data_IF_969444311532
#
_entry.id   IF_969444311532
#
_cell.length_a   1.000
_cell.length_b   1.000
_cell.length_c   1.000
_cell.angle_alpha   90.00
_cell.angle_beta   90.00
_cell.angle_gamma   90.00
#
_symmetry.space_group_name_H-M   'P 1'
#
loop_
_entity.id
_entity.type
_entity.pdbx_description
1 polymer ?
#
# COMPACT_ATOMS: atom_id res chain seq x y z
N UNK A 1 -7.20 15.53 38.43
CA UNK A 1 -6.46 13.70 37.76
C UNK A 1 -7.69 13.33 36.96
N UNK A 2 -7.70 13.44 35.59
CA UNK A 2 -8.83 12.98 34.72
C UNK A 2 -7.87 11.81 34.80
N UNK A 3 -8.71 10.52 35.16
CA UNK A 3 -8.53 9.22 34.49
C UNK A 3 -8.58 8.74 33.12
N UNK A 4 -7.36 8.88 32.49
CA UNK A 4 -7.47 8.36 31.14
C UNK A 4 -8.53 7.05 31.22
N UNK A 5 -9.64 6.96 30.68
CA UNK A 5 -10.71 5.44 30.58
C UNK A 5 -9.31 5.23 29.61
N UNK A 6 -9.27 3.74 29.67
CA UNK A 6 -8.52 2.36 28.70
C UNK A 6 -9.62 2.03 28.07
N UNK A 7 -9.18 1.75 26.43
CA UNK A 7 -10.04 1.58 25.88
C UNK A 7 -10.27 -0.48 26.36
N UNK A 8 -10.58 -0.92 25.79
CA UNK A 8 -11.62 -2.18 26.16
C UNK A 8 -10.11 -3.59 25.57
N UNK A 9 -9.56 -2.99 24.85
CA UNK A 9 -8.12 -3.54 24.19
C UNK A 9 -7.37 -3.01 25.28
N UNK A 10 -6.82 -1.94 26.10
CA UNK A 10 -5.92 -1.68 26.75
C UNK A 10 -6.29 -2.45 28.23
N UNK A 11 -7.23 -2.93 28.14
CA UNK A 11 -7.92 -3.61 29.49
C UNK A 11 -7.82 -5.11 29.06
N UNK A 12 -7.32 -5.98 27.90
CA UNK A 12 -7.30 -7.14 27.69
C UNK A 12 -6.03 -7.08 27.83
N UNK A 13 -5.24 -6.61 27.19
CA UNK A 13 -3.72 -6.47 27.48
C UNK A 13 -3.25 -6.67 28.79
N UNK A 14 -3.98 -5.50 29.56
CA UNK A 14 -3.46 -5.03 30.96
C UNK A 14 -4.14 -6.46 32.32
N UNK A 15 -5.19 -7.06 31.71
CA UNK A 15 -6.12 -7.77 32.73
C UNK A 15 -5.42 -9.39 32.14
N UNK A 16 -4.84 -9.57 31.08
CA UNK A 16 -3.86 -10.58 31.05
C UNK A 16 -2.86 -10.95 31.35
N UNK A 17 -2.15 -10.11 31.33
CA UNK A 17 -0.90 -9.51 32.34
C UNK A 17 -0.51 -10.24 33.82
N UNK A 18 -1.89 -9.27 34.26
CA UNK A 18 -2.09 -9.75 35.61
C UNK A 18 -2.68 -11.25 35.68
N UNK A 19 -2.96 -12.03 35.24
CA UNK A 19 -3.12 -13.13 35.20
C UNK A 19 -2.14 -14.24 35.00
N UNK A 20 -1.16 -13.66 34.43
CA UNK A 20 0.24 -14.54 33.56
C UNK A 20 1.43 -14.21 35.00
N UNK A 21 1.36 -13.45 36.02
CA UNK A 21 2.23 -12.59 37.02
C UNK A 21 3.60 -11.95 36.45
N UNK A 22 3.36 -11.98 35.52
CA UNK A 22 4.64 -11.05 34.54
C UNK A 22 4.62 -9.78 34.87
N UNK A 23 5.67 -9.36 35.24
CA UNK A 23 5.58 -7.91 35.25
C UNK A 23 6.05 -6.90 34.41
N UNK A 24 5.33 -6.33 33.55
CA UNK A 24 5.61 -5.49 32.61
C UNK A 24 6.95 -5.16 32.37
N UNK A 25 7.74 -4.86 31.40
CA UNK A 25 9.42 -4.19 31.82
C UNK A 25 8.83 -2.95 30.89
N UNK A 26 8.10 -2.15 31.16
CA UNK A 26 7.83 -0.35 30.57
C UNK A 26 9.18 -0.24 29.82
N UNK A 27 10.36 -0.67 30.24
CA UNK A 27 11.92 0.30 28.86
C UNK A 27 12.12 -0.30 27.82
N UNK A 28 11.05 -1.27 27.69
CA UNK A 28 11.18 -2.18 26.32
C UNK A 28 10.05 -2.21 25.53
N UNK A 29 8.82 -1.78 25.67
CA UNK A 29 7.59 -1.90 24.82
C UNK A 29 7.58 0.05 24.57
N UNK A 30 7.41 -0.13 23.42
CA UNK A 30 7.42 1.03 22.00
C UNK A 30 8.95 1.71 21.60
N UNK A 31 10.23 0.56 21.89
CA UNK A 31 11.46 0.80 21.74
C UNK A 31 11.26 0.57 20.09
N UNK A 32 11.89 1.47 19.48
CA UNK A 32 11.73 2.31 17.97
C UNK A 32 13.78 1.64 17.73
N UNK A 33 13.54 0.81 17.20
CA UNK A 33 15.30 0.87 16.10
C UNK A 33 15.02 0.65 15.02
N UNK A 34 16.18 1.32 13.94
CA UNK A 34 16.08 0.87 12.71
C UNK A 34 17.88 0.12 12.76
N UNK A 35 17.69 -0.93 11.75
CA UNK A 35 18.25 -2.27 12.24
C UNK A 35 19.76 -1.61 11.23
N UNK A 36 20.35 -0.10 10.83
CA UNK A 36 21.47 -0.03 10.47
C UNK A 36 22.05 0.82 11.28
N UNK A 37 23.26 0.66 11.24
CA UNK A 37 24.53 1.26 12.30
C UNK A 37 24.50 2.81 11.85
N UNK A 38 24.40 3.72 12.52
CA UNK A 38 24.18 5.37 12.17
C UNK A 38 25.50 5.89 11.72
N UNK A 39 26.84 4.76 11.51
CA UNK A 39 27.93 5.64 10.78
C UNK A 39 27.52 4.83 9.13
N UNK A 40 26.86 4.09 9.04
CA UNK A 40 26.43 3.60 7.62
C UNK A 40 25.97 4.52 6.91
N UNK A 41 25.48 5.98 7.61
CA UNK A 41 24.30 6.82 6.96
C UNK A 41 24.89 7.28 5.95
N UNK A 42 26.08 7.35 5.60
CA UNK A 42 26.39 8.15 4.01
C UNK A 42 26.22 7.23 2.79
N UNK A 43 25.20 6.31 2.78
CA UNK A 43 24.32 6.40 1.61
C UNK A 43 22.88 6.26 1.92
N UNK A 44 22.94 7.31 1.47
CA UNK A 44 21.29 7.82 1.68
C UNK A 44 20.37 7.07 0.90
N UNK A 45 19.67 6.29 1.60
CA UNK A 45 18.17 5.05 1.22
C UNK A 45 17.41 6.01 0.71
N UNK A 46 17.81 6.85 -0.95
CA UNK A 46 16.41 6.95 -1.62
C UNK A 46 15.79 6.32 -2.28
N UNK A 47 14.75 6.50 -2.41
CA UNK A 47 13.47 6.00 -3.23
C UNK A 47 14.20 6.08 -4.86
N UNK A 48 14.33 5.72 -5.75
CA UNK A 48 15.16 5.60 -6.70
C UNK A 48 14.01 5.54 -8.14
N UNK A 49 13.09 6.38 -8.35
CA UNK A 49 11.86 5.59 -9.58
C UNK A 49 12.34 6.72 -10.56
N UNK A 50 11.94 6.19 -11.77
CA UNK A 50 12.55 7.07 -13.11
C UNK A 50 11.38 8.55 -12.60
N UNK A 51 11.16 9.23 -11.87
CA UNK A 51 10.62 10.33 -11.73
C UNK A 51 11.17 11.27 -10.64
N UNK A 52 12.46 10.86 -10.50
CA UNK A 52 13.58 11.07 -9.27
C UNK A 52 14.85 11.15 -9.62
N UNK A 53 15.74 11.59 -10.39
CA UNK A 53 17.20 11.37 -11.12
C UNK A 53 17.31 10.70 -11.60
N UNK A 54 17.39 11.32 -12.97
CA UNK A 54 18.07 10.92 -14.15
C UNK A 54 19.86 10.70 -13.69
N UNK A 55 20.14 11.71 -13.59
CA UNK A 55 21.94 11.20 -13.21
C UNK A 55 22.57 10.03 -12.39
N UNK A 56 22.49 10.12 -11.22
CA UNK A 56 22.47 8.89 -10.46
C UNK A 56 22.21 7.37 -10.91
N UNK A 57 21.28 7.41 -11.49
CA UNK A 57 21.08 5.88 -11.89
C UNK A 57 22.01 5.98 -13.24
N UNK A 58 22.16 6.67 -14.07
CA UNK A 58 22.72 7.22 -15.25
C UNK A 58 24.33 6.95 -14.57
N UNK A 59 24.88 7.12 -13.70
CA UNK A 59 26.18 6.99 -13.11
C UNK A 59 26.63 5.44 -12.30
N UNK A 60 25.24 5.19 -11.93
CA UNK A 60 25.56 3.56 -11.41
C UNK A 60 25.45 2.55 -12.74
N UNK A 61 24.85 2.61 -13.29
CA UNK A 61 24.54 2.07 -15.07
C UNK A 61 25.90 2.44 -15.15
N UNK A 62 26.71 3.61 -15.73
CA UNK A 62 27.82 3.42 -16.26
C UNK A 62 28.88 3.06 -15.51
N UNK A 63 28.84 2.88 -14.01
CA UNK A 63 29.48 2.45 -12.84
C UNK A 63 30.45 1.01 -13.07
N UNK A 64 28.85 0.33 -13.75
CA UNK A 64 28.65 -1.02 -13.48
C UNK A 64 29.26 -1.62 -15.18
N UNK A 65 28.62 -0.28 -16.24
CA UNK A 65 29.04 -1.00 -17.42
C UNK A 65 30.32 -0.47 -18.18
N UNK A 66 31.38 -0.86 -16.79
CA UNK A 66 32.75 -0.68 -17.76
C UNK A 66 32.87 -1.03 -18.96
N UNK A 67 32.47 -1.40 -19.53
CA UNK A 67 32.66 -1.56 -21.45
C UNK A 67 31.31 -1.57 -22.40
N UNK A 68 31.70 -0.53 -23.00
CA UNK A 68 31.60 -0.07 -24.58
C UNK A 68 29.90 0.96 -24.47
N UNK A 69 30.19 1.96 -24.47
CA UNK A 69 28.84 2.87 -24.79
C UNK A 69 29.48 2.74 -26.48
N UNK A 70 28.22 3.39 -27.38
CA UNK A 70 27.48 4.15 -28.37
C UNK A 70 26.25 4.73 -27.72
N UNK A 71 26.58 5.88 -27.95
CA UNK A 71 25.69 7.03 -27.59
C UNK A 71 24.60 7.06 -28.78
N UNK A 72 22.90 6.45 -28.02
CA UNK A 72 21.78 7.08 -28.74
C UNK A 72 21.04 7.95 -28.05
N UNK A 73 21.41 9.06 -28.91
CA UNK A 73 20.64 10.28 -28.73
C UNK A 73 18.72 9.87 -28.92
N UNK A 74 18.47 10.68 -27.53
CA UNK A 74 17.01 10.59 -27.29
C UNK A 74 15.70 11.15 -28.07
N UNK A 75 15.31 10.96 -29.27
CA UNK A 75 14.67 11.46 -29.49
C UNK A 75 13.14 12.24 -28.70
N UNK A 76 13.37 13.39 -28.17
CA UNK A 76 12.14 14.44 -27.52
C UNK A 76 11.30 14.74 -28.34
N UNK A 77 10.17 13.28 -28.56
CA UNK A 77 8.85 14.03 -29.13
C UNK A 77 8.31 14.67 -28.24
N UNK A 78 8.28 15.94 -27.91
CA UNK A 78 7.00 16.49 -27.43
C UNK A 78 5.87 16.62 -27.93
N UNK A 79 4.96 16.16 -27.58
CA UNK A 79 3.65 15.75 -27.58
C UNK A 79 3.03 16.86 -27.18
N UNK A 80 2.93 18.06 -27.61
CA UNK A 80 1.83 18.67 -27.69
C UNK A 80 0.38 18.53 -27.63
N UNK A 81 0.03 17.97 -27.17
CA UNK A 81 -1.74 18.12 -27.17
C UNK A 81 -2.47 17.95 -26.04
N UNK A 82 -2.58 19.50 -25.90
CA UNK A 82 -3.99 20.24 -24.89
C UNK A 82 -5.49 19.78 -26.09
N UNK A 83 -5.81 19.07 -25.98
CA UNK A 83 -7.19 18.62 -26.55
C UNK A 83 -8.53 18.60 -25.95
N UNK A 84 -8.86 19.38 -24.88
CA UNK A 84 -10.53 19.74 -24.67
C UNK A 84 -11.05 19.35 -25.87
N UNK A 85 -11.34 18.47 -27.00
CA UNK A 85 -12.01 18.33 -27.54
C UNK A 85 -12.81 17.03 -27.54
N UNK A 86 -14.35 17.18 -27.14
CA UNK A 86 -15.43 16.04 -27.44
C UNK A 86 -14.88 15.03 -28.62
N UNK A 87 -14.17 14.16 -28.39
CA UNK A 87 -13.71 13.17 -29.50
C UNK A 87 -14.75 12.81 -30.06
N UNK A 88 -14.83 12.50 -31.81
CA UNK A 88 -15.95 11.94 -32.50
C UNK A 88 -15.98 10.90 -32.23
N UNK A 89 -17.36 9.71 -32.81
CA UNK A 89 -17.54 8.77 -32.22
C UNK A 89 -16.69 7.76 -32.90
N UNK A 90 -16.50 7.73 -34.22
CA UNK A 90 -15.21 7.12 -34.60
C UNK A 90 -13.58 7.05 -34.01
N UNK A 91 -13.22 8.72 -33.33
CA UNK A 91 -12.19 8.40 -32.43
C UNK A 91 -12.66 7.43 -30.74
N UNK A 92 -13.47 7.80 -30.57
CA UNK A 92 -13.65 6.79 -29.41
C UNK A 92 -13.25 5.37 -30.04
N UNK A 93 -14.75 5.08 -30.82
CA UNK A 93 -14.33 3.54 -31.23
C UNK A 93 -13.05 2.75 -31.54
N UNK A 94 -12.27 3.81 -32.55
CA UNK A 94 -10.66 3.64 -32.09
C UNK A 94 -10.14 3.33 -31.07
N UNK A 95 -9.98 4.18 -30.12
CA UNK A 95 -9.53 4.61 -28.80
C UNK A 95 -10.23 3.00 -27.91
N UNK A 96 -11.32 2.69 -28.04
CA UNK A 96 -11.85 1.52 -27.48
C UNK A 96 -11.41 0.43 -27.64
N UNK A 97 -11.13 0.12 -28.97
CA UNK A 97 -10.25 -0.64 -29.31
C UNK A 97 -8.62 -1.12 -29.43
N UNK A 98 -8.41 0.24 -29.18
CA UNK A 98 -6.90 0.43 -29.25
C UNK A 98 -6.85 0.16 -27.31
N UNK A 99 -7.54 0.41 -26.61
CA UNK A 99 -7.73 -0.27 -24.96
C UNK A 99 -8.02 -1.25 -25.16
N UNK A 100 -8.71 -2.16 -25.36
CA UNK A 100 -9.16 -3.15 -25.78
C UNK A 100 -7.74 -4.34 -26.01
N UNK A 101 -6.98 -3.52 -27.14
CA UNK A 101 -5.77 -4.38 -27.60
C UNK A 101 -4.56 -4.39 -26.38
N UNK A 102 -4.13 -2.91 -25.72
CA UNK A 102 -3.64 -2.77 -24.75
C UNK A 102 -4.30 -4.06 -23.25
N UNK A 103 -5.21 -3.80 -23.49
CA UNK A 103 -5.64 -5.20 -21.81
C UNK A 103 -5.56 -6.35 -22.64
N UNK A 104 -5.83 -6.97 -23.80
CA UNK A 104 -5.48 -7.94 -24.12
C UNK A 104 -3.57 -8.33 -24.05
N UNK A 105 -2.93 -7.65 -24.19
CA UNK A 105 -1.36 -7.21 -24.14
C UNK A 105 -1.18 -7.36 -22.55
N UNK A 106 -1.74 -6.38 -21.78
CA UNK A 106 -2.14 -6.83 -20.23
C UNK A 106 -1.65 -7.76 -20.14
N UNK A 107 -2.88 -8.88 -20.43
CA UNK A 107 -3.08 -10.30 -20.15
C UNK A 107 -2.14 -10.87 -20.32
N UNK A 108 -1.51 -10.95 -21.56
CA UNK A 108 -0.41 -11.98 -22.09
C UNK A 108 1.25 -11.52 -20.99
N UNK A 109 1.14 -10.50 -20.96
CA UNK A 109 2.38 -10.26 -19.94
C UNK A 109 2.43 -9.64 -18.33
N UNK A 110 1.25 -10.28 -18.07
CA UNK A 110 0.60 -9.66 -16.62
C UNK A 110 1.64 -10.49 -15.72
N UNK A 111 2.23 -12.33 -16.14
CA UNK A 111 3.00 -12.95 -15.32
C UNK A 111 4.71 -12.63 -15.77
N UNK A 112 4.97 -12.09 -16.43
CA UNK A 112 5.92 -11.17 -16.94
C UNK A 112 7.08 -10.23 -15.56
N UNK A 113 6.23 -9.43 -15.40
CA UNK A 113 6.86 -8.58 -14.62
C UNK A 113 6.87 -8.95 -12.99
N UNK A 114 8.06 -9.63 -12.80
CA UNK A 114 7.93 -10.20 -11.57
C UNK A 114 8.75 -9.22 -10.59
N UNK A 115 9.41 -9.64 -9.57
CA UNK A 115 10.04 -9.08 -8.54
C UNK A 115 11.39 -9.65 -8.34
N UNK A 116 12.24 -9.04 -8.18
CA UNK A 116 13.38 -9.75 -8.02
C UNK A 116 13.42 -10.54 -6.57
N UNK A 117 13.79 -11.85 -7.24
CA UNK A 117 14.03 -12.84 -5.54
C UNK A 117 15.07 -12.75 -5.04
N UNK A 118 15.51 -12.87 -3.46
CA UNK A 118 16.82 -13.21 -3.08
C UNK A 118 17.55 -14.52 -3.14
N UNK A 119 18.93 -14.68 -3.98
CA UNK A 119 19.49 -15.35 -4.01
C UNK A 119 19.27 -16.58 -2.50
N UNK A 120 19.46 -17.95 -2.87
CA UNK A 120 19.69 -18.92 -2.06
C UNK A 120 20.85 -18.76 -1.19
N UNK A 121 21.01 -18.46 -0.21
CA UNK A 121 22.57 -18.39 0.73
C UNK A 121 22.67 -19.30 1.72
N UNK A 122 23.90 -19.83 2.19
CA UNK A 122 24.02 -20.87 2.95
C UNK A 122 25.08 -20.14 4.12
N UNK A 123 25.80 -21.09 5.02
CA UNK A 123 27.02 -20.87 6.31
C UNK A 123 28.13 -20.91 5.40
N UNK A 124 28.17 -21.31 4.49
CA UNK A 124 29.37 -21.21 3.57
C UNK A 124 29.64 -20.16 2.53
N UNK A 125 28.26 -19.16 2.84
CA UNK A 125 28.36 -18.07 1.58
C UNK A 125 28.79 -17.05 2.13
N UNK A 126 29.91 -16.03 1.58
CA UNK A 126 30.61 -14.84 2.51
C UNK A 126 29.14 -13.88 2.39
N UNK A 127 29.76 -13.17 3.56
CA UNK A 127 28.83 -11.80 3.14
C UNK A 127 29.07 -10.58 1.88
N UNK A 128 30.54 -10.67 1.28
CA UNK A 128 31.05 -10.00 0.32
C UNK A 128 30.29 -11.02 -1.13
N UNK A 129 30.34 -12.60 -1.38
CA UNK A 129 29.94 -13.49 -2.53
C UNK A 129 28.45 -13.15 -1.99
N UNK A 130 27.36 -12.76 -1.12
CA UNK A 130 26.24 -12.72 -1.17
C UNK A 130 25.67 -11.20 -1.89
N UNK A 131 26.60 -10.29 -1.44
CA UNK A 131 26.18 -9.18 -1.95
C UNK A 131 26.25 -9.26 -3.06
N UNK A 132 27.57 -9.40 -3.91
CA UNK A 132 27.74 -9.93 -5.07
C UNK A 132 26.49 -10.38 -5.94
N UNK A 133 26.43 -11.79 -5.55
CA UNK A 133 24.88 -12.08 -5.75
C UNK A 133 23.59 -11.69 -6.03
N UNK A 134 23.03 -10.73 -4.77
CA UNK A 134 21.89 -10.18 -4.71
C UNK A 134 22.44 -8.86 -5.68
N UNK A 135 23.46 -8.07 -6.16
CA UNK A 135 23.64 -7.04 -7.31
C UNK A 135 22.99 -7.59 -8.62
N UNK A 136 23.84 -9.35 -8.50
CA UNK A 136 23.48 -9.72 -10.14
C UNK A 136 22.29 -10.31 -10.55
N UNK A 137 21.60 -10.46 -9.34
CA UNK A 137 20.23 -11.09 -9.60
C UNK A 137 19.35 -9.67 -9.69
N UNK A 138 19.68 -8.73 -8.87
CA UNK A 138 18.91 -7.90 -9.12
C UNK A 138 19.35 -6.62 -10.30
N UNK A 139 20.61 -6.74 -10.81
CA UNK A 139 20.96 -6.03 -12.26
C UNK A 139 20.04 -6.73 -13.84
N UNK A 140 19.85 -8.18 -13.61
CA UNK A 140 19.29 -9.77 -14.69
C UNK A 140 18.35 -9.32 -14.30
N UNK A 141 16.89 -8.83 -13.06
CA UNK A 141 15.91 -8.25 -12.85
C UNK A 141 15.59 -7.11 -13.60
N UNK A 142 16.57 -6.41 -13.73
CA UNK A 142 16.23 -4.72 -13.93
C UNK A 142 16.16 -4.50 -15.83
N UNK A 143 17.27 -5.62 -16.46
CA UNK A 143 17.63 -5.94 -17.71
C UNK A 143 16.59 -6.62 -17.84
N UNK A 144 16.07 -7.54 -17.67
CA UNK A 144 14.50 -8.44 -18.13
C UNK A 144 13.58 -6.98 -18.30
N UNK A 145 13.17 -6.49 -17.24
CA UNK A 145 11.98 -5.27 -17.35
C UNK A 145 12.17 -4.32 -18.45
N UNK A 146 13.71 -3.63 -18.72
CA UNK A 146 13.73 -3.00 -19.62
C UNK A 146 13.56 -3.45 -21.41
N UNK A 147 13.95 -4.80 -21.13
CA UNK A 147 13.86 -5.30 -22.50
C UNK A 147 12.40 -5.50 -23.03
N UNK A 148 11.06 -5.87 -21.83
CA UNK A 148 10.22 -5.73 -22.23
C UNK A 148 9.15 -4.98 -22.73
N UNK A 149 9.95 -3.87 -21.88
CA UNK A 149 9.64 -2.15 -21.43
C UNK A 149 9.58 -1.62 -23.65
N UNK A 150 11.12 -1.96 -24.15
CA UNK A 150 11.85 -1.83 -25.36
C UNK A 150 11.09 -2.51 -26.38
N UNK A 151 10.85 -3.98 -26.43
CA UNK A 151 10.53 -5.07 -27.48
C UNK A 151 9.21 -4.95 -27.59
N UNK A 152 8.53 -4.83 -26.45
CA UNK A 152 6.99 -5.05 -26.34
C UNK A 152 6.25 -3.61 -26.49
N UNK A 153 6.73 -2.63 -26.22
CA UNK A 153 6.34 -1.35 -25.61
C UNK A 153 5.42 -0.98 -24.86
N UNK A 154 5.86 -1.72 -23.49
CA UNK A 154 4.88 -1.51 -22.44
C UNK A 154 4.83 -0.79 -22.03
N UNK A 155 3.92 -0.13 -21.25
CA UNK A 155 4.41 0.95 -20.12
C UNK A 155 4.18 0.69 -19.11
N UNK A 156 5.46 0.41 -18.21
CA UNK A 156 6.06 -0.08 -16.77
C UNK A 156 5.60 1.08 -15.57
N UNK A 157 4.68 0.83 -14.60
CA UNK A 157 5.08 1.64 -13.70
C UNK A 157 6.24 1.66 -12.72
N UNK A 158 6.14 3.29 -12.64
CA UNK A 158 7.66 3.48 -11.75
C UNK A 158 7.80 2.99 -10.80
N UNK A 159 9.15 1.83 -11.20
CA UNK A 159 9.08 0.97 -10.01
C UNK A 159 10.67 1.25 -9.24
N UNK A 160 10.98 0.76 -8.23
CA UNK A 160 12.20 1.40 -7.09
C UNK A 160 13.11 0.44 -8.30
N UNK A 161 14.41 0.90 -8.21
CA UNK A 161 15.41 0.84 -9.25
C UNK A 161 16.97 0.82 -8.05
N UNK A 162 17.07 1.36 -6.70
CA UNK A 162 17.47 1.00 -5.59
C UNK A 162 17.30 -0.21 -4.98
N UNK A 163 18.44 -0.88 -5.50
CA UNK A 163 18.83 -2.43 -4.60
C UNK A 163 18.11 -2.39 -2.79
N UNK A 164 19.12 -1.45 -2.75
CA UNK A 164 18.56 -1.45 -0.77
C UNK A 164 17.43 -1.07 -0.87
N UNK A 165 16.32 -1.01 -1.18
CA UNK A 165 14.97 -0.70 -0.96
C UNK A 165 14.35 -2.24 -1.32
N UNK A 166 15.20 -2.94 -1.81
CA UNK A 166 14.10 -4.49 -1.94
C UNK A 166 15.05 -5.23 -0.91
N UNK A 167 16.36 -4.90 -0.84
CA UNK A 167 17.17 -5.91 0.54
C UNK A 167 16.07 -5.48 1.97
N UNK A 168 15.48 -4.46 1.71
CA UNK A 168 14.93 -3.93 3.20
C UNK A 168 13.38 -4.88 2.78
N UNK A 169 12.63 -5.13 2.09
CA UNK A 169 11.58 -5.61 1.94
C UNK A 169 11.95 -7.21 1.68
N UNK A 170 13.25 -7.72 1.50
CA UNK A 170 13.52 -9.22 1.55
C UNK A 170 13.83 -9.76 2.97
N UNK A 171 14.23 -8.40 3.92
CA UNK A 171 14.54 -8.78 5.07
C UNK A 171 13.06 -8.85 6.20
N UNK A 172 12.23 -7.99 5.72
CA UNK A 172 11.09 -8.32 6.22
C UNK A 172 10.35 -9.41 5.95
N UNK A 173 10.30 -9.84 4.77
CA UNK A 173 9.66 -11.12 4.60
C UNK A 173 10.16 -12.42 4.80
N UNK A 174 11.82 -12.61 5.14
CA UNK A 174 12.43 -13.74 5.92
C UNK A 174 12.12 -14.03 7.20
N UNK A 175 12.24 -12.70 7.87
CA UNK A 175 12.27 -12.32 9.59
C UNK A 175 10.90 -12.44 9.98
N UNK A 176 9.63 -12.48 8.95
CA UNK A 176 8.31 -12.20 9.74
C UNK A 176 7.74 -13.91 10.07
N UNK A 177 7.37 -13.71 10.81
CA UNK A 177 6.01 -15.15 10.62
C UNK A 177 5.00 -14.84 10.10
N UNK A 178 4.15 -13.84 10.46
CA UNK A 178 3.57 -13.56 9.09
C UNK A 178 3.45 -12.12 8.58
N UNK A 179 2.71 -12.63 7.74
CA UNK A 179 2.36 -10.79 6.57
C UNK A 179 1.58 -10.09 7.32
N UNK A 180 1.21 -9.23 7.43
CA UNK A 180 -0.02 -8.67 7.33
C UNK A 180 -0.25 -7.70 6.11
N UNK A 181 -1.31 -7.93 5.11
CA UNK A 181 -1.39 -7.11 4.07
C UNK A 181 -2.52 -6.24 4.53
N UNK A 182 -2.36 -4.84 4.12
CA UNK A 182 -3.35 -3.87 3.78
C UNK A 182 -4.62 -3.86 2.71
N UNK A 183 -6.07 -3.98 3.59
CA UNK A 183 -6.81 -4.32 2.88
C UNK A 183 -8.00 -3.31 2.38
N UNK A 184 -7.53 -1.99 2.97
CA UNK A 184 -8.71 -1.10 3.02
C UNK A 184 -9.07 -0.39 1.66
N UNK A 185 -8.32 -0.71 0.80
CA UNK A 185 -8.88 -0.61 -0.78
C UNK A 185 -9.19 -1.77 -1.59
N UNK A 186 -8.92 -2.97 -1.06
CA UNK A 186 -9.04 -4.57 -1.59
C UNK A 186 -10.11 -4.77 -1.86
N UNK A 187 -11.13 -4.87 -2.97
CA UNK A 187 -12.42 -5.62 -3.76
C UNK A 187 -11.88 -7.21 -2.84
N UNK A 188 -13.12 -8.09 -2.56
CA UNK A 188 -13.31 -9.28 -2.66
C UNK A 188 -12.66 -10.11 -3.26
N UNK A 189 -12.73 -9.91 -4.63
CA UNK A 189 -11.97 -10.49 -5.77
C UNK A 189 -10.76 -10.45 -5.71
N UNK A 190 -10.06 -9.14 -5.71
CA UNK A 190 -8.72 -9.12 -5.60
C UNK A 190 -8.42 -9.33 -4.16
N UNK A 191 -9.12 -10.16 -2.84
CA UNK A 191 -8.33 -10.37 -1.82
C UNK A 191 -8.12 -12.11 -2.15
N UNK A 192 -9.16 -12.51 -3.06
CA UNK A 192 -8.97 -14.04 -3.47
C UNK A 192 -8.17 -14.40 -3.83
N UNK A 193 -7.48 -13.41 -4.69
CA UNK A 193 -6.29 -13.22 -6.18
C UNK A 193 -5.16 -13.51 -5.57
N UNK A 194 -5.25 -12.17 -4.48
CA UNK A 194 -4.14 -12.56 -3.46
C UNK A 194 -3.61 -13.50 -2.20
N UNK A 195 -5.15 -13.99 -1.86
CA UNK A 195 -5.10 -15.54 -1.40
C UNK A 195 -4.64 -16.51 -1.79
N UNK A 196 -5.11 -16.94 -3.18
CA UNK A 196 -4.35 -17.80 -3.64
C UNK A 196 -2.79 -18.02 -4.23
N UNK A 197 -2.45 -16.73 -4.36
CA UNK A 197 -0.63 -16.34 -5.02
C UNK A 197 -0.05 -16.55 -3.30
N UNK A 198 -0.31 -16.09 -2.31
CA UNK A 198 0.13 -16.44 -1.10
C UNK A 198 0.58 -17.88 -0.51
N UNK A 199 -0.78 -18.27 -0.90
CA UNK A 199 -1.18 -19.88 -0.66
C UNK A 199 0.26 -20.70 -1.53
N UNK A 200 0.18 -20.29 -2.94
CA UNK A 200 1.08 -21.44 -3.75
C UNK A 200 2.44 -20.96 -3.55
N UNK A 201 2.65 -19.45 -2.66
CA UNK A 201 3.99 -19.34 -2.56
C UNK A 201 4.45 -19.94 -0.92
N UNK A 202 3.84 -20.32 -0.32
CA UNK A 202 3.94 -20.63 0.73
C UNK A 202 3.75 -19.65 2.43
N UNK A 203 3.27 -18.27 1.51
CA UNK A 203 3.90 -17.36 2.76
C UNK A 203 2.21 -16.83 3.50
N UNK A 204 2.27 -16.94 5.18
CA UNK A 204 1.06 -17.19 6.29
C UNK A 204 1.06 -15.55 5.86
N UNK A 205 -0.43 -15.19 5.60
CA UNK A 205 -0.67 -13.83 5.83
C UNK A 205 -2.15 -13.74 6.13
N UNK A 206 -2.37 -12.62 6.92
CA UNK A 206 -3.74 -12.08 6.78
C UNK A 206 -4.16 -10.73 6.41
N UNK A 207 -5.32 -10.27 6.34
CA UNK A 207 -5.79 -9.23 5.83
C UNK A 207 -6.35 -8.25 7.10
N UNK A 208 -6.13 -7.18 6.89
CA UNK A 208 -6.79 -5.68 7.72
C UNK A 208 -6.67 -4.54 7.22
N UNK A 209 -7.79 -4.13 8.09
CA UNK A 209 -7.83 -2.96 7.43
C UNK A 209 -8.34 -1.39 8.75
N UNK A 210 -6.91 -0.81 8.48
CA UNK A 210 -6.81 0.37 9.30
C UNK A 210 -8.23 1.13 9.33
N UNK A 211 -8.46 1.98 8.56
CA UNK A 211 -9.35 2.76 7.94
C UNK A 211 -11.01 1.85 8.53
N UNK A 212 -11.45 0.83 7.87
CA UNK A 212 -12.63 0.34 8.97
C UNK A 212 -12.42 -0.01 10.30
N UNK A 213 -11.43 -0.34 10.88
CA UNK A 213 -11.02 -0.23 12.21
C UNK A 213 -11.15 0.91 13.21
N UNK A 214 -10.24 1.73 12.35
CA UNK A 214 -10.57 3.60 12.88
C UNK A 214 -12.20 3.80 13.44
N UNK A 215 -13.22 3.87 12.25
CA UNK A 215 -14.32 3.84 12.08
C UNK A 215 -14.90 3.20 12.72
N UNK A 216 -14.24 2.14 13.77
CA UNK A 216 -15.36 1.25 14.38
C UNK A 216 -15.04 1.74 15.99
N UNK A 217 -13.79 2.10 16.18
CA UNK A 217 -13.33 2.85 17.19
C UNK A 217 -14.05 4.02 17.81
N UNK A 218 -13.89 4.96 16.65
CA UNK A 218 -14.66 5.55 16.74
C UNK A 218 -15.81 5.62 16.93
N UNK A 219 -16.84 4.89 16.62
CA UNK A 219 -18.27 4.58 16.86
C UNK A 219 -18.27 4.23 18.20
N UNK A 220 -17.56 2.90 18.44
CA UNK A 220 -17.36 2.60 20.04
C UNK A 220 -16.96 4.12 20.93
N UNK A 221 -16.30 4.94 20.19
CA UNK A 221 -16.33 5.86 21.54
C UNK A 221 -17.42 7.15 21.52
N UNK A 222 -18.26 7.20 20.34
CA UNK A 222 -19.25 7.55 20.17
C UNK A 222 -20.92 7.12 21.60
N UNK A 223 -20.43 5.89 21.05
CA UNK A 223 -21.58 4.84 21.68
C UNK A 223 -21.59 5.22 23.16
N UNK A 224 -19.71 4.58 24.00
CA UNK A 224 -20.03 4.77 24.87
C UNK A 224 -20.58 6.35 25.65
N UNK A 225 -20.04 7.50 25.13
CA UNK A 225 -20.51 8.71 25.56
C UNK A 225 -22.10 9.00 25.42
N UNK A 226 -22.74 8.43 24.62
CA UNK A 226 -24.06 8.43 25.01
C UNK A 226 -24.37 7.59 26.27
N UNK A 227 -24.16 6.73 26.29
CA UNK A 227 -24.40 5.86 27.52
C UNK A 227 -23.81 6.25 28.61
N UNK A 228 -22.61 7.03 28.76
CA UNK A 228 -22.15 7.88 30.48
C UNK A 228 -22.99 8.93 30.11
N UNK A 229 -23.85 9.68 29.34
CA UNK A 229 -24.84 10.72 29.04
C UNK A 229 -25.97 10.03 29.46
N UNK A 230 -26.10 8.55 29.54
CA UNK A 230 -27.38 8.15 30.05
C UNK A 230 -28.89 8.02 28.98
N UNK A 231 -28.32 8.49 27.75
CA UNK A 231 -29.10 8.45 26.51
C UNK A 231 -29.49 7.16 25.98
N UNK A 232 -28.86 6.33 26.03
CA UNK A 232 -28.23 4.66 26.14
C UNK A 232 -28.80 3.86 26.56
N UNK A 233 -29.38 2.72 27.12
CA UNK A 233 -29.09 1.73 28.17
C UNK A 233 -28.13 1.04 27.44
N UNK A 234 -26.88 0.32 28.04
CA UNK A 234 -25.72 -1.13 27.72
C UNK A 234 -26.68 -2.05 27.64
N UNK A 235 -27.63 -2.38 28.39
CA UNK A 235 -28.34 -3.72 27.66
C UNK A 235 -28.45 -3.83 26.80
N UNK A 236 -29.28 -2.89 25.77
CA UNK A 236 -30.23 -3.12 24.70
C UNK A 236 -28.79 -3.31 23.51
N UNK A 237 -27.76 -2.37 23.75
CA UNK A 237 -26.43 -1.91 22.93
C UNK A 237 -25.76 -3.39 22.81
N UNK A 238 -25.62 -4.34 24.29
CA UNK A 238 -25.16 -6.10 24.46
C UNK A 238 -26.01 -6.38 23.66
N UNK A 239 -27.38 -6.66 23.95
CA UNK A 239 -28.04 -8.03 22.78
C UNK A 239 -28.23 -7.24 21.54
N UNK A 240 -28.30 -6.12 21.09
CA UNK A 240 -27.83 -6.19 19.77
C UNK A 240 -26.68 -6.97 19.21
N UNK A 241 -25.27 -6.51 19.95
CA UNK A 241 -24.01 -6.98 19.65
C UNK A 241 -24.18 -8.73 19.54
N UNK A 242 -24.92 -9.46 20.60
CA UNK A 242 -25.17 -10.27 20.84
C UNK A 242 -26.12 -11.07 19.45
N UNK A 243 -27.35 -10.51 19.36
CA UNK A 243 -27.51 -10.96 17.65
C UNK A 243 -27.05 -11.06 16.65
N UNK A 244 -25.93 -9.69 16.91
CA UNK A 244 -25.02 -10.09 15.18
C UNK A 244 -23.86 -10.71 15.35
N UNK A 245 -23.55 -10.95 16.31
CA UNK A 245 -22.95 -12.06 16.59
C UNK A 245 -23.59 -13.64 15.72
N UNK A 246 -24.36 -14.01 16.57
CA UNK A 246 -25.16 -14.71 16.66
C UNK A 246 -25.51 -15.33 14.59
N UNK A 247 -26.15 -13.75 14.08
CA UNK A 247 -26.56 -13.86 12.78
C UNK A 247 -25.45 -14.43 12.14
N UNK A 248 -24.29 -13.78 12.30
CA UNK A 248 -23.08 -13.55 11.77
C UNK A 248 -22.43 -15.53 11.89
N UNK A 249 -22.69 -16.01 12.77
CA UNK A 249 -21.89 -17.25 13.50
C UNK A 249 -23.23 -18.16 12.63
N UNK A 250 -24.33 -17.99 12.32
CA UNK A 250 -25.36 -18.91 11.22
C UNK A 250 -25.00 -18.62 10.04
N UNK A 251 -24.07 -17.75 9.23
CA UNK A 251 -23.48 -18.01 8.44
C UNK A 251 -22.73 -18.94 8.31
N UNK A 252 -23.05 -19.79 7.60
CA UNK A 252 -21.43 -20.99 6.81
C UNK A 252 -20.93 -20.30 5.65
N UNK A 253 -19.95 -20.00 7.05
CA UNK A 253 -18.48 -19.30 6.07
C UNK A 253 -17.84 -20.29 5.20
N UNK A 254 -17.52 -20.38 4.06
CA UNK A 254 -16.67 -21.26 2.97
C UNK A 254 -15.62 -20.97 3.19
N UNK A 255 -14.54 -22.09 3.58
CA UNK A 255 -13.33 -21.89 3.74
C UNK A 255 -12.27 -20.81 2.96
N UNK A 256 -12.86 -20.75 1.81
CA UNK A 256 -12.40 -19.53 1.22
C UNK A 256 -12.58 -18.15 1.62
N UNK A 257 -13.61 -17.88 2.13
CA UNK A 257 -14.30 -16.96 2.43
C UNK A 257 -13.80 -16.23 4.36
N UNK A 258 -13.39 -17.24 4.91
CA UNK A 258 -12.21 -17.50 6.10
C UNK A 258 -10.85 -17.11 5.95
N UNK A 259 -10.30 -16.95 4.69
CA UNK A 259 -9.08 -16.59 4.53
C UNK A 259 -8.74 -15.43 3.51
N UNK A 260 -9.78 -14.82 3.07
CA UNK A 260 -10.00 -13.49 3.21
C UNK A 260 -10.84 -12.77 3.79
N UNK A 261 -11.08 -13.32 4.52
CA UNK A 261 -11.89 -12.32 5.97
C UNK A 261 -10.66 -10.95 6.77
N UNK A 262 -11.41 -9.82 6.60
CA UNK A 262 -10.74 -8.97 7.29
C UNK A 262 -10.49 -8.77 8.62
N UNK A 263 -10.18 -9.12 9.31
CA UNK A 263 -9.71 -9.01 10.80
C UNK A 263 -9.97 -7.47 11.86
N UNK A 264 -10.68 -7.94 12.66
CA UNK A 264 -10.65 -6.52 13.71
C UNK A 264 -9.55 -6.66 14.39
N UNK A 265 -9.40 -5.63 14.92
CA UNK A 265 -8.03 -5.19 15.85
C UNK A 265 -7.70 -6.48 16.96
N UNK A 266 -8.82 -6.74 17.34
CA UNK A 266 -8.91 -8.05 18.45
C UNK A 266 -8.60 -9.27 17.80
N UNK A 267 -9.47 -9.42 16.46
CA UNK A 267 -9.26 -10.85 16.39
C UNK A 267 -7.64 -11.04 15.95
N UNK A 268 -7.16 -9.57 15.28
CA UNK A 268 -5.72 -10.00 14.05
C UNK A 268 -4.83 -10.40 15.80
N UNK A 269 -5.07 -9.58 16.64
CA UNK A 269 -3.75 -9.61 17.94
C UNK A 269 -4.39 -11.10 18.13
N UNK A 270 -5.26 -11.79 18.32
CA UNK A 270 -5.47 -13.47 19.17
C UNK A 270 -4.91 -13.98 17.79
N UNK A 271 -4.98 -14.05 16.44
CA UNK A 271 -4.12 -14.88 15.52
C UNK A 271 -2.44 -14.27 15.40
N UNK A 272 -2.05 -13.56 15.92
CA UNK A 272 -0.48 -13.22 16.27
C UNK A 272 -0.19 -14.00 17.76
N UNK A 273 -0.81 -14.26 18.37
CA UNK A 273 -0.59 -14.90 19.67
C UNK A 273 -0.47 -16.59 19.69
N UNK A 274 -1.69 -17.13 18.37
CA UNK A 274 -1.68 -18.30 18.02
C UNK A 274 -0.06 -18.88 17.38
N UNK A 275 0.74 -18.35 16.63
CA UNK A 275 1.56 -18.33 15.73
C UNK A 275 3.10 -18.76 17.09
N UNK A 276 3.60 -19.82 16.58
CA UNK A 276 5.06 -20.25 17.18
C UNK A 276 6.13 -19.20 16.43
N UNK A 277 6.96 -18.67 17.43
CA UNK A 277 8.06 -17.78 16.54
C UNK A 277 9.24 -18.32 16.09
N UNK A 278 9.20 -18.02 14.86
CA UNK A 278 10.12 -18.83 14.02
C UNK A 278 11.86 -18.64 14.84
N UNK A 279 12.18 -19.78 14.91
CA UNK A 279 13.90 -19.58 15.62
C UNK A 279 14.49 -19.02 14.49
N UNK A 280 14.94 -17.44 14.97
CA UNK A 280 16.05 -17.04 13.94
C UNK A 280 17.40 -16.95 14.65
N UNK A 281 18.65 -16.95 13.66
CA UNK A 281 19.87 -17.17 14.19
C UNK A 281 20.66 -16.46 15.89
N UNK A 282 20.10 -15.10 15.51
CA UNK A 282 20.73 -14.35 16.20
C UNK A 282 20.02 -14.34 17.83
N UNK A 283 18.43 -14.78 17.86
CA UNK A 283 17.29 -14.54 19.00
C UNK A 283 17.00 -12.95 18.84
N UNK A 284 17.19 -12.44 17.69
CA UNK A 284 17.07 -10.71 18.06
C UNK A 284 15.59 -10.00 18.73
N UNK A 285 14.69 -10.73 18.36
CA UNK A 285 13.92 -10.48 18.69
C UNK A 285 13.00 -10.58 20.24
N UNK A 286 14.15 -12.26 20.98
CA UNK A 286 13.87 -12.47 22.67
C UNK A 286 12.90 -14.01 22.35
N UNK A 287 12.68 -14.14 21.00
CA UNK A 287 11.46 -16.03 20.60
C UNK A 287 9.55 -14.30 20.81
N UNK A 288 9.96 -12.85 20.43
CA UNK A 288 8.94 -12.77 20.01
C UNK A 288 8.40 -13.30 18.79
N UNK A 289 7.02 -13.28 18.26
CA UNK A 289 6.15 -13.73 16.59
C UNK A 289 6.40 -11.75 16.40
N UNK A 290 6.89 -12.07 14.72
CA UNK A 290 7.63 -11.22 14.25
C UNK A 290 6.18 -10.95 13.00
N UNK A 291 5.63 -10.07 13.19
CA UNK A 291 4.86 -9.30 12.09
C UNK A 291 4.97 -8.53 11.10
N UNK A 292 5.11 -8.40 9.75
CA UNK A 292 5.44 -7.96 8.41
C UNK A 292 4.59 -7.04 8.26
N UNK A 293 4.65 -5.78 7.94
CA UNK A 293 3.89 -5.04 7.28
C UNK A 293 4.26 -4.40 5.83
N UNK A 294 3.99 -5.32 4.32
CA UNK A 294 4.68 -4.67 3.44
C UNK A 294 3.60 -4.42 2.42
N UNK A 295 4.18 -3.39 1.34
CA UNK A 295 3.25 -2.86 0.26
C UNK A 295 3.26 -1.64 -0.21
N UNK A 296 2.65 -1.15 -1.12
CA UNK A 296 3.02 -0.05 -1.93
C UNK A 296 2.87 1.49 -1.00
N UNK A 297 3.47 1.78 -1.30
CA UNK A 297 3.66 3.78 -0.54
C UNK A 297 1.82 3.94 -0.45
N UNK A 298 1.52 4.47 0.58
CA UNK A 298 0.25 4.87 0.84
C UNK A 298 -0.73 4.11 0.87
N UNK A 299 -0.62 2.79 1.00
CA UNK A 299 -1.74 1.68 1.23
C UNK A 299 -1.75 1.56 3.09
N UNK A 300 -1.35 2.95 3.65
CA UNK A 300 -1.82 2.80 4.76
C UNK A 300 -1.03 1.40 5.67
N UNK A 301 0.57 1.01 5.50
CA UNK A 301 0.78 0.25 6.73
C UNK A 301 1.24 0.93 8.07
N UNK A 302 2.03 2.16 7.64
CA UNK A 302 1.94 3.00 9.17
C UNK A 302 1.22 3.18 9.41
N UNK A 303 -0.29 3.72 9.42
CA UNK A 303 -1.95 3.98 10.03
C UNK A 303 -1.86 2.36 10.64
N UNK A 304 -1.94 1.53 9.83
CA UNK A 304 -1.94 -0.48 10.22
C UNK A 304 -1.33 0.20 11.85
N UNK A 305 -0.14 0.14 12.03
CA UNK A 305 0.52 0.15 13.09
C UNK A 305 0.02 1.07 14.06
N UNK A 306 -0.08 2.20 14.21
CA UNK A 306 -0.79 2.96 15.03
C UNK A 306 -2.06 2.98 15.72
N UNK A 307 -3.58 1.92 14.43
CA UNK A 307 -4.28 1.12 15.01
C UNK A 307 -4.02 0.04 15.95
N UNK A 308 -2.96 -1.04 15.28
CA UNK A 308 -2.64 -2.06 16.80
C UNK A 308 -1.81 -1.56 17.60
N UNK A 309 -0.95 -0.49 17.57
CA UNK A 309 -0.47 -0.01 19.04
C UNK A 309 -1.65 0.68 19.79
N UNK A 310 -2.77 1.04 19.61
CA UNK A 310 -3.78 1.99 19.86
C UNK A 310 -3.67 3.11 20.08
N UNK A 311 -2.12 4.27 19.63
CA UNK A 311 -1.80 5.11 19.60
C UNK A 311 -1.07 5.70 18.99
N UNK A 312 -1.13 6.30 18.10
CA UNK A 312 -0.02 7.44 17.45
C UNK A 312 1.08 7.30 17.58
N UNK A 313 1.83 6.36 17.46
CA UNK A 313 3.70 6.16 17.88
C UNK A 313 4.36 6.04 15.93
N UNK A 314 3.73 5.95 14.77
CA UNK A 314 4.55 6.01 13.71
C UNK A 314 4.04 7.34 12.97
N UNK A 315 4.89 8.19 12.29
CA UNK A 315 4.38 9.15 11.95
C UNK A 315 3.69 8.60 10.41
N UNK A 316 2.30 9.20 9.91
CA UNK A 316 1.81 8.87 9.15
C UNK A 316 2.02 9.96 8.14
N UNK A 317 2.25 10.22 6.56
CA UNK A 317 1.79 11.53 5.79
C UNK A 317 0.86 10.58 3.68
N UNK A 318 -0.10 11.27 3.75
CA UNK A 318 -0.39 11.44 2.80
C UNK A 318 0.48 10.98 1.43
N UNK A 319 1.85 11.48 1.53
CA UNK A 319 3.03 11.28 0.21
C UNK A 319 3.98 10.52 0.27
N UNK A 320 4.22 10.14 -0.85
CA UNK A 320 4.85 8.61 -0.98
C UNK A 320 6.19 9.28 -0.01
N UNK A 321 7.06 8.30 0.16
CA UNK A 321 8.54 8.34 0.80
C UNK A 321 8.80 8.60 2.21
N UNK A 322 7.65 8.43 3.34
CA UNK A 322 7.35 9.40 4.81
C UNK A 322 8.35 7.64 5.13
N UNK A 323 7.96 6.73 5.20
CA UNK A 323 9.17 5.78 5.59
C UNK A 323 10.28 5.46 4.72
N UNK A 324 11.71 5.11 5.03
CA UNK A 324 12.67 5.18 4.35
C UNK A 324 13.41 3.47 4.94
N UNK A 325 13.07 2.89 6.33
CA UNK A 325 14.30 2.08 6.65
C UNK A 325 12.84 1.24 7.35
N UNK A 326 13.46 -0.11 7.38
CA UNK A 326 12.82 -0.98 7.70
C UNK A 326 12.60 -0.56 9.40
N UNK A 327 11.66 -0.25 10.40
CA UNK A 327 11.26 -0.31 11.48
C UNK A 327 10.69 -1.14 12.11
N UNK A 328 11.71 -1.73 13.54
CA UNK A 328 10.84 -2.67 14.20
C UNK A 328 10.56 -2.08 15.34
N UNK A 329 9.30 -2.33 15.86
CA UNK A 329 8.18 -2.08 16.49
C UNK A 329 7.74 -2.98 17.98
N UNK A 330 8.48 -2.66 18.74
CA UNK A 330 7.81 -3.85 20.03
C UNK A 330 6.31 -3.28 20.31
N UNK A 331 5.04 -4.43 20.10
CA UNK A 331 3.91 -4.00 20.48
C UNK A 331 4.12 -4.38 21.71
N UNK A 332 3.99 -5.82 22.28
CA UNK A 332 4.18 -6.28 23.21
C UNK A 332 4.96 -7.01 23.38
N UNK A 333 5.14 -8.15 24.85
CA UNK A 333 5.76 -8.81 25.46
C UNK A 333 6.07 -10.00 24.22
N UNK A 334 4.99 -10.24 23.36
CA UNK A 334 4.85 -11.54 22.72
C UNK A 334 5.17 -11.17 21.33
N UNK A 335 5.02 -10.08 20.83
CA UNK A 335 4.58 -9.55 19.56
C UNK A 335 5.80 -8.09 18.81
N UNK A 336 6.30 -8.45 17.94
CA UNK A 336 6.99 -7.11 17.13
C UNK A 336 6.33 -7.62 15.52
N UNK A 337 6.14 -6.35 15.76
CA UNK A 337 5.60 -5.29 14.15
C UNK A 337 7.32 -4.77 13.53
N UNK A 338 7.09 -5.38 12.39
CA UNK A 338 8.42 -4.99 10.86
C UNK A 338 7.42 -3.81 9.89
N UNK A 339 7.76 -2.73 10.22
CA UNK A 339 7.56 -1.46 9.04
C UNK A 339 8.52 -1.48 7.83
N UNK A 340 7.71 -1.80 6.80
CA UNK A 340 8.98 -2.03 5.50
C UNK A 340 8.41 -0.53 4.87
N UNK A 341 9.53 -0.06 4.18
CA UNK A 341 9.27 1.23 3.30
C UNK A 341 8.56 1.03 2.11
N UNK A 342 7.26 2.09 1.80
CA UNK A 342 6.91 1.59 0.48
C UNK A 342 7.46 1.75 -0.68
N UNK A 343 7.59 0.39 -1.52
CA UNK A 343 8.18 -0.16 -2.67
C UNK A 343 6.49 -0.51 -3.62
N UNK A 344 7.18 0.54 -4.73
CA UNK A 344 6.30 0.29 -5.91
C UNK A 344 6.93 -0.63 -6.33
N UNK A 345 6.30 -1.57 -7.21
CA UNK A 345 6.41 -2.70 -7.86
C UNK A 345 6.47 -2.54 -9.28
N UNK A 346 6.79 -3.22 -10.31
CA UNK A 346 6.71 -3.15 -11.54
C UNK A 346 5.54 -3.80 -12.29
N UNK A 347 4.61 -3.12 -12.56
CA UNK A 347 3.10 -3.31 -13.06
C UNK A 347 2.55 -2.96 -14.13
N UNK A 348 2.35 -3.00 -14.86
CA UNK A 348 1.24 -2.74 -16.61
C UNK A 348 0.46 -1.68 -16.01
N UNK A 349 0.70 -0.30 -16.57
CA UNK A 349 0.19 0.97 -16.51
C UNK A 349 -0.53 1.01 -18.02
N UNK A 350 -1.95 1.69 -18.02
CA UNK A 350 -2.63 2.34 -19.04
C UNK A 350 -1.92 3.12 -19.51
N UNK A 351 -2.10 4.26 -18.63
CA UNK A 351 -1.60 5.99 -18.42
C UNK A 351 -0.44 6.10 -17.69
N UNK A 352 -0.06 7.68 -17.57
CA UNK A 352 0.12 8.21 -16.38
C UNK A 352 -0.13 8.69 -15.63
N UNK A 353 -1.86 9.28 -16.21
CA UNK A 353 -2.77 9.64 -15.61
C UNK A 353 -3.56 8.30 -14.28
N UNK A 354 -2.99 7.59 -14.69
CA UNK A 354 -3.66 5.83 -13.61
C UNK A 354 -2.33 6.31 -12.42
N UNK A 355 -1.26 6.30 -12.78
CA UNK A 355 -0.10 6.39 -11.70
C UNK A 355 -0.70 7.73 -10.93
N UNK A 356 -0.81 8.46 -11.32
CA UNK A 356 -1.36 9.59 -10.31
C UNK A 356 -2.65 9.33 -9.65
N UNK A 357 -3.39 8.63 -9.86
CA UNK A 357 -5.07 8.41 -9.61
C UNK A 357 -4.90 7.32 -8.10
N UNK A 358 -3.51 6.45 -8.44
CA UNK A 358 -3.28 5.00 -7.44
C UNK A 358 -2.18 5.70 -6.69
N UNK A 359 -1.79 7.19 -6.84
CA UNK A 359 -1.27 7.83 -5.24
C UNK A 359 0.29 7.19 -5.81
N UNK A 360 0.99 6.59 -6.82
CA UNK A 360 2.25 6.52 -6.89
C UNK A 360 3.21 7.78 -7.23
N UNK A 361 2.06 8.93 -7.84
CA UNK A 361 2.93 9.67 -8.64
C UNK A 361 2.89 11.23 -7.37
N UNK A 362 3.47 12.22 -6.47
CA UNK A 362 3.18 12.95 -6.02
C UNK A 362 2.17 14.03 -7.06
N UNK A 363 1.12 14.47 -6.28
CA UNK A 363 0.14 15.28 -6.95
C UNK A 363 0.98 16.60 -7.28
N UNK A 364 1.72 16.80 -6.07
CA UNK A 364 2.16 18.51 -5.59
C UNK A 364 2.88 19.06 -6.81
N UNK A 365 3.84 18.17 -7.77
CA UNK A 365 4.51 18.24 -8.97
C UNK A 365 3.51 18.13 -10.33
N UNK A 366 2.42 17.88 -10.55
CA UNK A 366 1.52 16.83 -11.66
C UNK A 366 1.87 18.66 -12.76
N UNK A 367 2.27 18.22 -13.80
CA UNK A 367 1.91 19.10 -14.84
C UNK A 367 0.80 19.15 -15.92
N UNK A 368 0.34 17.70 -15.65
CA UNK A 368 -0.94 17.56 -16.67
C UNK A 368 -2.13 17.09 -15.44
N UNK A 369 -2.91 17.96 -15.22
CA UNK A 369 -3.84 17.78 -14.12
C UNK A 369 -5.57 17.18 -14.54
N UNK A 370 -5.52 17.51 -16.14
CA UNK A 370 -6.90 17.50 -16.92
C UNK A 370 -7.10 15.45 -16.96
N UNK A 371 -5.78 15.06 -17.86
CA UNK A 371 -5.96 13.47 -18.11
C UNK A 371 -6.64 12.87 -16.39
N UNK A 372 -5.36 12.95 -15.29
CA UNK A 372 -6.31 12.03 -13.98
C UNK A 372 -7.44 12.85 -13.93
N UNK A 373 -8.02 14.05 -13.76
CA UNK A 373 -9.10 14.27 -13.31
C UNK A 373 -10.30 13.79 -14.51
N UNK A 374 -9.81 13.51 -15.85
CA UNK A 374 -10.59 13.30 -16.64
C UNK A 374 -11.00 11.62 -16.07
N UNK A 375 -9.94 10.99 -16.32
CA UNK A 375 -9.93 9.44 -15.07
C UNK A 375 -10.89 9.51 -14.25
N UNK A 376 -10.71 10.39 -12.88
CA UNK A 376 -11.54 10.35 -12.12
C UNK A 376 -13.58 10.63 -12.58
N UNK A 377 -13.53 11.70 -13.14
CA UNK A 377 -15.07 11.48 -14.43
C UNK A 377 -15.58 10.32 -14.82
N UNK A 378 -14.54 9.55 -15.70
CA UNK A 378 -15.34 7.97 -16.17
C UNK A 378 -15.32 7.49 -15.40
N UNK A 379 -14.60 7.54 -13.92
CA UNK A 379 -14.74 6.08 -12.95
C UNK A 379 -16.22 6.25 -11.87
N UNK A 380 -16.51 7.73 -11.69
CA UNK A 380 -17.62 8.28 -10.97
C UNK A 380 -18.75 8.85 -11.54
N UNK A 381 -19.95 7.91 -11.22
CA UNK A 381 -21.05 8.67 -12.18
C UNK A 381 -21.31 10.18 -11.14
N UNK A 382 -21.80 11.20 -12.60
CA UNK A 382 -21.85 12.24 -12.76
C UNK A 382 -22.72 13.03 -11.20
N UNK A 383 -23.77 11.97 -10.53
CA UNK A 383 -24.65 12.31 -9.54
C UNK A 383 -23.44 12.59 -8.09
N UNK A 384 -22.79 11.39 -8.22
CA UNK A 384 -21.82 11.15 -7.09
C UNK A 384 -20.98 12.38 -7.02
N UNK A 385 -20.51 12.78 -8.07
CA UNK A 385 -19.46 14.14 -8.15
C UNK A 385 -20.35 15.19 -7.55
N UNK A 386 -21.54 15.47 -7.97
CA UNK A 386 -22.63 16.74 -7.63
C UNK A 386 -23.04 16.53 -6.46
N UNK A 387 -22.81 15.12 -5.99
CA UNK A 387 -23.71 15.75 -4.61
C UNK A 387 -22.73 15.33 -3.31
N UNK A 388 -21.42 14.77 -3.76
CA UNK A 388 -20.31 14.78 -2.98
C UNK A 388 -19.37 16.09 -2.58
N UNK A 389 -19.36 17.04 -4.08
CA UNK A 389 -19.00 18.41 -3.56
C UNK A 389 -20.08 19.42 -3.49
N UNK A 390 -21.07 18.80 -3.67
CA UNK A 390 -22.30 19.94 -3.23
C UNK A 390 -22.56 20.75 -4.52
N UNK A 391 -22.04 20.79 -5.94
CA UNK A 391 -21.88 21.36 -7.51
C UNK A 391 -23.01 20.94 -8.35
N UNK A 392 -23.60 21.95 -9.26
CA UNK A 392 -23.82 21.70 -10.21
C UNK A 392 -22.92 21.48 -11.27
N UNK A 393 -22.55 20.46 -12.57
CA UNK A 393 -21.71 20.38 -13.10
C UNK A 393 -22.63 20.81 -14.62
N UNK A 394 -21.50 21.21 -15.65
CA UNK A 394 -22.62 21.52 -16.76
C UNK A 394 -22.59 20.77 -17.53
N UNK A 395 -24.41 20.22 -18.26
CA UNK A 395 -24.78 19.00 -18.79
C UNK A 395 -23.98 18.76 -20.30
N UNK A 396 -23.90 17.97 -21.03
CA UNK A 396 -23.36 18.02 -22.25
C UNK A 396 -24.10 18.93 -23.14
N UNK A 397 -23.41 18.93 -24.43
CA UNK A 397 -24.16 19.99 -24.76
C UNK A 397 -25.50 19.19 -25.73
N UNK A 398 -26.21 19.73 -26.41
CA UNK A 398 -27.45 19.20 -26.97
C UNK A 398 -26.96 18.22 -28.68
N UNK A 399 -25.93 18.07 -28.54
CA UNK A 399 -25.47 17.22 -30.25
C UNK A 399 -24.13 16.98 -29.58
N UNK A 400 -23.81 16.93 -28.40
CA UNK A 400 -23.16 15.53 -27.65
C UNK A 400 -24.11 14.48 -26.86
N UNK A 401 -23.50 13.11 -26.76
CA UNK A 401 -24.08 12.00 -26.13
C UNK A 401 -23.93 12.95 -24.43
N UNK A 402 -25.42 12.52 -24.14
CA UNK A 402 -26.18 13.13 -23.22
C UNK A 402 -25.61 12.23 -21.67
N UNK A 403 -25.20 10.95 -22.14
CA UNK A 403 -25.06 10.02 -20.93
C UNK A 403 -23.05 9.92 -20.68
N UNK A 404 -22.53 10.81 -21.36
CA UNK A 404 -21.41 10.64 -21.01
C UNK A 404 -21.19 11.20 -19.97
N UNK A 405 -19.70 10.49 -19.28
CA UNK A 405 -18.82 11.07 -18.08
C UNK A 405 -18.63 13.29 -18.38
N UNK A 406 -18.87 13.45 -17.09
CA UNK A 406 -18.14 15.46 -17.21
C UNK A 406 -16.74 15.22 -17.58
N UNK A 407 -16.50 16.01 -18.43
CA UNK A 407 -14.90 16.44 -18.79
C UNK A 407 -14.59 17.11 -17.18
N UNK A 408 -13.39 17.03 -17.32
CA UNK A 408 -12.09 17.57 -16.30
C UNK A 408 -12.46 19.29 -16.01
N UNK A 409 -12.60 19.76 -17.42
CA UNK A 409 -13.07 21.51 -17.86
C UNK A 409 -14.75 21.45 -16.76
N UNK A 410 -15.66 21.06 -17.54
CA UNK A 410 -16.35 20.99 -17.00
C UNK A 410 -16.67 20.77 -15.19
N UNK A 411 -16.23 19.62 -15.03
CA UNK A 411 -15.89 19.49 -13.08
C UNK A 411 -14.64 20.72 -11.89
N UNK A 412 -13.93 20.70 -12.86
CA UNK A 412 -12.92 21.65 -12.24
C UNK A 412 -13.06 22.97 -12.36
N UNK A 413 -14.01 23.61 -13.63
CA UNK A 413 -14.94 24.81 -13.61
C UNK A 413 -15.74 24.99 -12.83
N UNK A 414 -16.63 24.57 -12.38
CA UNK A 414 -17.80 24.25 -11.61
C UNK A 414 -16.66 24.35 -10.02
N UNK A 415 -16.58 23.44 -9.61
CA UNK A 415 -15.63 22.84 -8.37
C UNK A 415 -15.49 24.70 -8.10
N UNK A 416 -14.23 24.51 -9.29
CA UNK A 416 -13.38 26.25 -9.17
C UNK A 416 -14.32 27.70 -8.81
N UNK A 417 -14.84 27.44 -9.21
CA UNK A 417 -16.00 28.41 -9.64
C UNK A 417 -16.90 28.84 -7.80
N UNK A 418 -17.67 27.34 -7.64
CA UNK A 418 -17.82 27.17 -6.45
C UNK A 418 -16.98 28.02 -5.15
N UNK A 419 -15.88 27.30 -5.22
CA UNK A 419 -14.95 27.63 -3.99
C UNK A 419 -14.13 28.78 -4.07
N UNK A 420 -14.84 29.62 -4.99
CA UNK A 420 -13.84 30.92 -5.23
C UNK A 420 -12.56 31.19 -6.14
N UNK A 421 -11.96 30.08 -6.49
CA UNK A 421 -10.68 29.76 -7.36
C UNK A 421 -11.16 30.79 -8.50
N UNK A 422 -10.75 31.76 -8.69
CA UNK A 422 -10.45 32.60 -9.92
C UNK A 422 -8.74 32.87 -10.54
N UNK A 423 -8.50 32.76 -11.29
CA UNK A 423 -7.69 33.29 -12.01
C UNK A 423 -7.40 35.00 -12.02
#
# INVERSE_FOLDING_TARGET
MTKKKSNLGDTLIKSRNKRLGRTFNEQTIGMFTTDIDPKEERRKLYSNTDIGNNLENFLEITSLEQKVFESEKQNVVVITKTSSTVLSKEEKEQKTLDHQKLMEKHRLFWNSLTIPRRPSWNENTTTEELLELEKEVFYHWRKGIAKLEEEQGLLVTPFEKNAEVWKQLWRVAERSDLLVQNSDLLTKLQRKKWAKYFESEGVNFRFFSAHKEQVRIEKQKQLNRLIEEGSIDPEIVEMEERKRKELLEQQNESEEDRKIKIFDREEILEEFLKLQPKPLQDNRYNNRVVVGLAGYPNVGKSSTINVLYGEKKVAVAPTPGKTKYVQTIILDEEIVLLDCPGLVFPTLSTSKADLVCNGLLPIDQLRDFISPVDLICERLPRTHLEEFYSIGIPKPKEHEPQDRAPTAAEFLSAYGYMRGFRT
#
